data_IF_362444176195
#
_entry.id   IF_362444176195
#
_cell.length_a   1.000
_cell.length_b   1.000
_cell.length_c   1.000
_cell.angle_alpha   90.00
_cell.angle_beta   90.00
_cell.angle_gamma   90.00
#
_symmetry.space_group_name_H-M   'P 1'
#
loop_
_entity.id
_entity.type
_entity.pdbx_description
1 polymer ?
#
# COMPACT_ATOMS: atom_id res chain seq x y z
N UNK A 1 8.71 11.48 -27.30
CA UNK A 1 10.03 12.33 -28.04
C UNK A 1 9.30 13.28 -27.69
N UNK A 2 8.39 13.90 -28.50
CA UNK A 2 7.95 15.74 -28.96
C UNK A 2 8.16 16.20 -27.71
N UNK A 3 7.50 16.06 -26.48
CA UNK A 3 7.48 16.65 -24.77
C UNK A 3 9.14 16.92 -24.52
N UNK A 4 9.87 15.49 -25.38
CA UNK A 4 11.24 16.17 -24.33
C UNK A 4 11.77 16.71 -25.38
N UNK A 5 12.04 17.11 -26.12
CA UNK A 5 12.21 17.79 -27.32
C UNK A 5 12.02 19.42 -26.63
N UNK A 6 10.63 19.38 -26.67
CA UNK A 6 9.94 20.63 -26.16
C UNK A 6 10.21 21.51 -24.71
N UNK A 7 10.79 20.59 -24.12
CA UNK A 7 11.62 20.88 -22.22
C UNK A 7 12.96 20.99 -22.46
N UNK A 8 14.15 20.20 -23.82
CA UNK A 8 14.88 20.06 -24.00
C UNK A 8 15.31 20.25 -25.19
N UNK A 9 15.15 21.99 -25.67
CA UNK A 9 15.56 22.83 -27.21
C UNK A 9 16.98 21.92 -27.56
N UNK A 10 17.62 22.19 -26.67
CA UNK A 10 19.53 21.91 -26.98
C UNK A 10 19.61 20.43 -27.30
N UNK A 11 18.73 19.31 -27.42
CA UNK A 11 19.22 17.70 -27.81
C UNK A 11 18.61 18.29 -29.47
N UNK A 12 18.21 19.01 -30.13
CA UNK A 12 17.88 19.51 -32.08
C UNK A 12 19.45 19.87 -32.46
N UNK A 13 20.51 20.43 -31.36
CA UNK A 13 21.90 20.61 -31.54
C UNK A 13 22.84 19.68 -31.45
N UNK A 14 22.39 18.82 -30.54
CA UNK A 14 23.54 18.22 -29.86
C UNK A 14 24.09 16.73 -30.98
N UNK A 15 25.16 16.49 -30.96
CA UNK A 15 26.07 15.44 -31.46
C UNK A 15 25.55 14.37 -30.60
N UNK A 16 24.68 13.40 -31.04
CA UNK A 16 24.83 11.85 -30.32
C UNK A 16 25.71 11.37 -30.15
N UNK A 17 26.59 11.01 -30.34
CA UNK A 17 28.26 10.37 -30.35
C UNK A 17 28.99 11.53 -29.14
N UNK A 18 29.23 12.22 -28.79
CA UNK A 18 29.61 13.37 -27.90
C UNK A 18 28.77 13.65 -26.83
N UNK A 19 27.46 13.65 -26.74
CA UNK A 19 26.91 14.37 -25.68
C UNK A 19 25.73 13.57 -24.85
N UNK A 20 24.93 12.41 -26.32
CA UNK A 20 24.14 11.45 -25.62
C UNK A 20 24.43 10.24 -25.12
N UNK A 21 25.13 9.18 -26.18
CA UNK A 21 26.12 8.19 -25.84
C UNK A 21 26.98 8.10 -24.51
N UNK A 22 27.56 8.98 -23.99
CA UNK A 22 28.30 8.95 -22.67
C UNK A 22 28.14 8.76 -21.68
N UNK A 23 26.26 9.64 -21.67
CA UNK A 23 25.28 9.42 -21.15
C UNK A 23 24.84 8.00 -20.62
N UNK A 24 24.12 7.35 -22.03
CA UNK A 24 23.81 6.17 -21.83
C UNK A 24 24.72 5.13 -21.65
N UNK A 25 25.97 5.31 -21.47
CA UNK A 25 26.67 4.32 -21.32
C UNK A 25 26.95 4.39 -19.72
N UNK A 26 27.13 5.46 -19.45
CA UNK A 26 27.35 5.92 -18.14
C UNK A 26 26.48 5.21 -17.34
N UNK A 27 24.97 5.14 -17.90
CA UNK A 27 23.74 4.74 -16.99
C UNK A 27 23.66 2.94 -17.23
N UNK A 28 24.33 2.63 -18.44
CA UNK A 28 24.22 1.01 -18.57
C UNK A 28 25.35 0.38 -17.99
N UNK A 29 26.58 0.95 -18.01
CA UNK A 29 27.73 0.12 -17.65
C UNK A 29 28.37 0.34 -15.95
N UNK A 30 28.33 2.05 -15.83
CA UNK A 30 28.53 2.29 -14.22
C UNK A 30 27.16 2.35 -13.57
N UNK A 31 26.19 3.01 -14.09
CA UNK A 31 25.12 2.66 -12.64
C UNK A 31 24.33 1.25 -12.77
N UNK A 32 24.35 0.67 -13.87
CA UNK A 32 24.29 -1.04 -14.19
C UNK A 32 22.63 -0.73 -14.34
N UNK A 33 21.71 0.14 -14.87
CA UNK A 33 20.55 0.28 -14.65
C UNK A 33 19.82 -0.80 -16.14
N UNK A 34 19.00 -1.69 -15.89
CA UNK A 34 18.76 -2.38 -16.97
C UNK A 34 18.28 -1.55 -17.94
N UNK A 35 18.81 -2.46 -18.94
CA UNK A 35 18.60 -2.03 -20.75
C UNK A 35 16.98 -1.12 -20.82
N UNK A 36 16.13 -2.18 -20.58
CA UNK A 36 14.23 -1.94 -20.41
C UNK A 36 14.17 -1.08 -19.73
N UNK A 37 14.62 -0.32 -19.00
CA UNK A 37 14.54 0.98 -17.93
C UNK A 37 15.32 2.15 -18.03
N UNK A 38 16.04 1.68 -19.17
CA UNK A 38 17.15 3.23 -19.71
C UNK A 38 15.51 4.31 -20.00
N UNK A 39 14.88 3.77 -20.92
CA UNK A 39 13.62 4.46 -21.65
C UNK A 39 12.92 5.62 -20.63
N UNK A 40 12.84 4.62 -19.47
CA UNK A 40 11.58 4.71 -18.55
C UNK A 40 12.38 5.53 -18.22
N UNK A 41 13.47 6.02 -17.28
CA UNK A 41 14.31 6.47 -16.47
C UNK A 41 14.81 8.11 -17.04
N UNK A 42 14.74 7.94 -18.37
CA UNK A 42 15.04 9.43 -19.28
C UNK A 42 13.56 9.94 -19.66
N UNK A 43 12.46 8.90 -19.72
CA UNK A 43 11.06 9.42 -19.92
C UNK A 43 10.76 10.53 -18.56
N UNK A 44 10.96 9.54 -16.83
CA UNK A 44 10.97 10.34 -16.10
C UNK A 44 11.81 11.58 -15.46
N UNK A 45 13.05 11.48 -16.17
CA UNK A 45 13.75 12.48 -15.77
C UNK A 45 14.67 12.84 -17.30
N UNK A 46 14.15 13.84 -17.62
CA UNK A 46 15.06 13.91 -19.22
C UNK A 46 16.14 15.16 -19.23
N UNK A 47 16.20 15.92 -18.07
CA UNK A 47 17.72 16.56 -17.75
C UNK A 47 18.71 15.31 -17.58
N UNK A 48 19.00 14.16 -17.33
CA UNK A 48 19.77 13.31 -17.57
C UNK A 48 20.42 13.45 -18.85
N UNK A 49 19.92 13.24 -19.93
CA UNK A 49 20.48 13.49 -21.12
C UNK A 49 21.16 15.06 -21.46
N UNK A 50 21.41 15.86 -20.55
CA UNK A 50 21.98 17.40 -20.71
C UNK A 50 22.56 17.31 -19.41
N UNK A 51 22.68 16.41 -18.31
CA UNK A 51 23.91 16.56 -17.40
C UNK A 51 25.19 15.90 -17.72
N UNK A 52 25.97 16.87 -16.83
CA UNK A 52 27.48 16.33 -17.60
C UNK A 52 28.14 15.21 -16.48
N UNK A 53 28.09 13.95 -17.51
CA UNK A 53 28.67 12.91 -16.54
C UNK A 53 29.85 12.75 -15.24
N UNK A 54 30.87 13.96 -16.14
CA UNK A 54 31.77 13.89 -15.19
C UNK A 54 31.75 14.69 -13.82
N UNK A 55 30.86 15.59 -13.78
CA UNK A 55 30.53 17.03 -13.08
C UNK A 55 29.08 17.01 -12.31
N UNK A 56 28.48 16.10 -12.85
CA UNK A 56 26.97 16.03 -12.33
C UNK A 56 26.90 15.13 -11.83
N UNK A 57 26.35 13.58 -12.44
CA UNK A 57 25.96 12.34 -12.59
C UNK A 57 27.63 11.55 -12.14
N UNK A 58 28.48 11.29 -12.13
CA UNK A 58 29.68 10.42 -11.51
C UNK A 58 29.53 10.97 -9.66
N UNK A 59 29.80 12.17 -9.80
CA UNK A 59 29.83 12.84 -8.34
C UNK A 59 28.57 12.34 -7.36
N UNK A 60 27.44 12.26 -8.07
CA UNK A 60 26.13 11.73 -7.58
C UNK A 60 25.91 10.37 -7.25
N UNK A 61 26.13 9.42 -8.37
CA UNK A 61 26.20 8.17 -8.30
C UNK A 61 27.40 7.64 -7.03
N UNK A 62 28.94 8.16 -6.81
CA UNK A 62 29.81 7.88 -6.32
C UNK A 62 29.24 8.10 -4.60
N UNK A 63 28.37 9.39 -4.52
CA UNK A 63 27.80 9.74 -2.87
C UNK A 63 26.26 9.11 -2.74
N UNK A 64 25.61 8.43 -3.79
CA UNK A 64 24.72 7.42 -3.33
C UNK A 64 25.20 5.85 -3.02
N UNK A 65 26.55 5.62 -3.38
CA UNK A 65 27.19 4.55 -3.36
C UNK A 65 27.70 4.14 -1.91
N UNK A 66 27.97 5.36 -1.56
CA UNK A 66 28.61 5.73 0.17
C UNK A 66 27.47 5.87 1.00
N UNK A 67 26.18 5.96 0.04
CA UNK A 67 24.91 5.69 1.33
C UNK A 67 24.47 4.56 1.29
N UNK A 68 24.72 3.57 0.39
CA UNK A 68 24.70 2.36 0.32
C UNK A 68 24.09 1.57 -1.03
N UNK A 69 23.37 2.61 -2.20
CA UNK A 69 23.53 2.06 -3.17
C UNK A 69 24.02 1.31 -3.66
N UNK A 70 25.05 0.02 -3.47
CA UNK A 70 25.91 -0.83 -4.20
C UNK A 70 25.70 -1.84 -4.80
N UNK A 71 24.17 -2.43 -4.16
CA UNK A 71 23.88 -3.53 -4.94
C UNK A 71 23.48 -3.95 -6.40
N UNK A 72 23.39 -4.58 -7.39
CA UNK A 72 23.20 -4.59 -8.58
C UNK A 72 21.59 -4.15 -8.47
N UNK A 73 21.22 -3.12 -9.40
CA UNK A 73 19.88 -2.64 -9.93
C UNK A 73 19.21 -1.95 -8.55
N UNK A 74 19.78 -1.44 -7.48
CA UNK A 74 19.98 -0.75 -6.43
C UNK A 74 19.09 0.42 -6.67
N UNK A 75 19.58 0.76 -7.98
CA UNK A 75 19.18 2.51 -8.59
C UNK A 75 18.33 1.90 -9.91
N UNK A 76 17.51 2.53 -9.91
CA UNK A 76 16.13 2.04 -10.37
C UNK A 76 15.64 3.20 -11.34
N UNK A 77 15.00 3.17 -12.75
CA UNK A 77 13.92 3.76 -13.39
C UNK A 77 13.35 4.89 -12.38
N UNK A 78 13.07 4.75 -11.12
CA UNK A 78 12.10 5.92 -9.63
C UNK A 78 13.70 6.40 -9.17
N UNK A 79 14.73 5.92 -9.06
CA UNK A 79 15.56 7.18 -8.19
C UNK A 79 16.51 7.59 -9.60
N UNK A 80 16.77 7.60 -10.74
CA UNK A 80 17.48 7.96 -11.52
C UNK A 80 17.26 9.26 -11.37
N UNK A 81 16.38 10.37 -11.12
CA UNK A 81 16.40 11.29 -10.54
C UNK A 81 17.53 12.23 -9.94
N UNK A 82 18.02 11.16 -8.56
CA UNK A 82 18.93 11.42 -8.00
C UNK A 82 19.98 12.05 -8.47
N UNK A 83 20.65 11.22 -9.61
CA UNK A 83 21.78 11.12 -10.53
C UNK A 83 22.16 12.85 -10.84
N UNK A 84 20.89 13.22 -10.78
CA UNK A 84 20.89 15.04 -11.55
C UNK A 84 20.92 15.63 -10.26
N UNK A 85 20.91 15.56 -8.82
CA UNK A 85 21.00 16.44 -7.95
C UNK A 85 22.05 16.61 -7.71
N UNK A 86 22.05 17.51 -6.74
CA UNK A 86 23.58 18.54 -6.24
C UNK A 86 24.46 17.90 -5.19
N UNK A 87 25.32 16.72 -5.15
CA UNK A 87 25.77 16.40 -3.59
C UNK A 87 25.60 17.57 -2.37
N UNK A 88 26.46 18.52 -2.48
CA UNK A 88 26.39 19.52 -1.92
C UNK A 88 25.00 20.39 -1.47
N UNK A 89 24.34 20.77 -2.79
CA UNK A 89 23.50 21.51 -2.14
C UNK A 89 21.91 20.94 -2.25
N UNK A 90 22.01 19.91 -2.56
CA UNK A 90 20.72 19.01 -2.32
C UNK A 90 20.53 17.93 -1.91
N UNK A 91 21.71 17.12 -1.67
CA UNK A 91 21.56 15.46 -1.17
C UNK A 91 21.89 15.47 -0.30
N UNK A 92 23.04 16.05 0.46
CA UNK A 92 24.05 16.42 1.46
C UNK A 92 22.79 17.15 2.76
N UNK A 93 22.40 18.34 1.90
CA UNK A 93 21.37 18.83 3.88
C UNK A 93 20.84 18.10 4.04
N UNK A 94 19.88 17.04 2.87
CA UNK A 94 18.62 16.18 3.55
C UNK A 94 19.51 15.02 4.07
N UNK A 95 20.56 14.74 3.91
CA UNK A 95 21.23 13.52 5.10
C UNK A 95 21.59 14.56 6.31
N UNK A 96 22.17 15.57 6.31
CA UNK A 96 22.49 16.01 8.04
C UNK A 96 21.14 16.67 8.42
N UNK A 97 20.15 16.96 7.56
CA UNK A 97 18.63 17.25 8.46
C UNK A 97 18.71 16.10 9.17
N UNK A 98 18.58 14.57 8.75
CA UNK A 98 17.84 13.60 9.42
C UNK A 98 18.57 12.87 10.37
N UNK A 99 20.19 13.53 10.37
CA UNK A 99 21.42 13.13 11.06
C UNK A 99 20.96 14.22 12.71
N UNK A 100 20.89 15.42 11.78
CA UNK A 100 19.78 16.72 12.78
C UNK A 100 18.82 16.09 13.86
N UNK A 101 18.60 15.07 13.53
CA UNK A 101 17.23 14.41 14.56
C UNK A 101 18.26 13.50 15.65
N UNK A 102 18.87 13.16 15.51
CA UNK A 102 19.69 12.56 16.25
C UNK A 102 19.95 10.84 15.54
N UNK A 103 19.95 10.70 14.45
CA UNK A 103 20.67 9.42 13.48
C UNK A 103 21.88 9.67 13.51
N UNK A 104 22.41 8.46 13.33
CA UNK A 104 24.01 8.17 12.87
C UNK A 104 23.94 7.39 11.50
N UNK A 105 24.64 8.30 11.06
CA UNK A 105 24.84 8.22 9.18
C UNK A 105 24.32 6.96 8.76
N UNK A 106 24.97 5.90 9.41
CA UNK A 106 24.52 4.40 9.22
C UNK A 106 22.78 4.06 9.02
N UNK A 107 22.05 4.69 10.15
CA UNK A 107 20.96 5.00 10.29
C UNK A 107 20.12 5.31 9.53
N UNK A 108 20.77 6.38 8.76
CA UNK A 108 19.77 7.24 7.57
C UNK A 108 20.30 6.39 6.34
N UNK A 109 21.23 6.05 6.09
CA UNK A 109 21.53 5.39 4.84
C UNK A 109 20.69 3.77 4.67
N UNK A 110 20.43 3.44 6.39
CA UNK A 110 19.15 2.16 6.27
C UNK A 110 17.54 2.69 5.87
N UNK A 111 17.56 4.23 6.44
CA UNK A 111 16.53 4.54 6.19
C UNK A 111 15.93 5.37 4.82
N UNK A 112 17.16 5.95 4.11
CA UNK A 112 16.99 5.97 2.76
C UNK A 112 17.11 5.14 1.90
N UNK A 113 18.04 3.83 1.93
CA UNK A 113 17.27 2.79 1.16
C UNK A 113 16.15 2.09 0.95
N UNK A 114 15.02 2.15 2.08
CA UNK A 114 13.77 1.53 2.42
C UNK A 114 12.99 2.75 1.78
N UNK A 115 13.27 3.82 2.05
CA UNK A 115 12.36 5.09 1.13
C UNK A 115 13.20 6.47 0.41
N UNK A 116 13.74 6.40 -0.82
CA UNK A 116 14.54 7.04 -1.12
C UNK A 116 13.98 8.52 -1.57
N UNK A 117 12.76 8.87 -1.75
CA UNK A 117 11.74 9.86 -1.22
C UNK A 117 12.24 10.52 -0.61
N UNK A 118 13.11 10.32 0.15
CA UNK A 118 13.91 11.19 1.62
C UNK A 118 14.86 12.16 1.05
N UNK A 119 15.44 11.80 -0.06
CA UNK A 119 16.56 12.61 -0.85
C UNK A 119 15.44 13.51 -1.78
N UNK A 120 14.35 12.91 -1.86
CA UNK A 120 13.62 14.41 -3.01
C UNK A 120 12.86 15.42 -2.57
N UNK A 121 12.51 15.17 -0.98
CA UNK A 121 11.63 16.23 -0.74
C UNK A 121 11.90 17.48 -0.12
N UNK A 122 11.27 18.70 0.05
CA UNK A 122 12.27 19.81 0.32
C UNK A 122 12.49 20.04 1.69
N UNK A 123 13.47 20.13 2.34
CA UNK A 123 13.94 20.26 3.70
C UNK A 123 12.45 21.19 4.40
N UNK A 124 12.46 22.45 4.48
CA UNK A 124 12.21 23.52 4.79
C UNK A 124 10.43 23.60 4.16
N UNK A 125 9.90 22.85 3.26
CA UNK A 125 8.56 22.47 2.60
C UNK A 125 7.94 21.51 2.58
N UNK A 126 8.94 20.61 2.87
CA UNK A 126 8.48 19.36 3.67
C UNK A 126 8.58 18.06 4.87
N UNK A 127 9.94 18.13 4.73
CA UNK A 127 10.30 17.09 5.84
C UNK A 127 9.93 18.08 7.33
N UNK A 128 10.50 19.45 7.28
CA UNK A 128 10.31 20.25 8.46
C UNK A 128 8.88 20.56 9.34
N UNK A 129 7.91 20.98 8.16
CA UNK A 129 6.51 20.74 8.53
C UNK A 129 6.10 19.89 9.27
N UNK A 130 6.75 18.69 8.86
CA UNK A 130 5.65 17.19 9.11
C UNK A 130 6.75 16.87 10.46
N UNK A 131 8.28 17.25 10.30
CA UNK A 131 8.33 16.78 11.69
C UNK A 131 8.01 17.55 12.62
N UNK A 132 7.56 18.87 12.42
CA UNK A 132 7.08 19.75 13.88
C UNK A 132 5.90 18.86 13.91
N UNK A 133 5.13 18.88 12.98
CA UNK A 133 3.55 18.37 13.55
C UNK A 133 3.51 17.32 14.40
N UNK A 134 4.86 16.04 14.01
CA UNK A 134 4.63 14.93 14.42
C UNK A 134 5.24 15.10 15.93
N UNK A 135 5.86 15.73 15.88
CA UNK A 135 6.98 15.94 17.57
C UNK A 135 6.38 16.97 18.47
N UNK A 136 5.69 18.06 17.95
CA UNK A 136 4.82 18.85 19.03
C UNK A 136 3.25 18.97 19.08
N UNK A 137 2.55 18.41 17.78
CA UNK A 137 1.14 17.84 17.73
C UNK A 137 1.07 16.08 18.34
N UNK A 138 1.40 15.34 17.44
CA UNK A 138 1.28 14.08 17.85
C UNK A 138 2.09 13.32 18.74
N UNK A 139 2.99 14.11 19.58
CA UNK A 139 3.81 13.92 20.79
C UNK A 139 4.62 12.75 20.33
N UNK A 140 4.87 12.45 19.08
CA UNK A 140 5.79 11.01 18.44
C UNK A 140 7.00 11.32 18.70
N UNK A 141 7.49 9.88 18.75
CA UNK A 141 8.95 9.62 18.85
C UNK A 141 10.21 9.15 17.82
N UNK A 142 10.90 10.22 17.90
CA UNK A 142 12.14 10.39 16.55
C UNK A 142 12.27 8.69 15.89
N UNK A 143 12.27 7.71 17.01
CA UNK A 143 12.94 6.15 16.98
C UNK A 143 11.62 5.83 15.52
N UNK A 144 10.39 6.17 15.78
CA UNK A 144 9.58 5.74 14.88
C UNK A 144 9.62 5.55 13.68
N UNK A 145 9.94 7.31 13.59
CA UNK A 145 10.44 7.66 12.18
C UNK A 145 11.58 7.06 11.27
N UNK A 146 12.63 6.59 12.32
CA UNK A 146 13.74 5.18 12.04
C UNK A 146 12.80 4.53 11.77
N UNK A 147 11.69 3.70 12.05
CA UNK A 147 11.03 2.33 12.28
C UNK A 147 10.23 2.52 10.60
N UNK A 148 9.66 4.26 10.08
CA UNK A 148 8.73 4.12 9.13
C UNK A 148 8.47 5.50 9.06
N UNK A 149 10.06 5.26 7.86
CA UNK A 149 10.50 6.64 7.21
C UNK A 149 9.40 7.43 5.61
N UNK A 150 8.61 6.54 5.50
CA UNK A 150 7.84 6.62 4.58
C UNK A 150 6.65 7.82 4.70
N UNK A 151 6.65 7.67 6.51
CA UNK A 151 5.77 9.24 7.08
C UNK A 151 6.09 10.56 6.08
N UNK A 152 7.15 11.14 5.75
CA UNK A 152 7.50 12.12 5.08
C UNK A 152 6.91 11.77 3.48
N UNK A 153 6.54 10.65 3.24
CA UNK A 153 5.59 10.65 1.84
C UNK A 153 4.07 11.17 2.11
N UNK A 154 3.36 10.88 2.87
CA UNK A 154 2.19 11.21 2.83
C UNK A 154 1.64 12.96 3.15
N UNK A 155 0.96 13.13 2.47
CA UNK A 155 0.45 14.38 2.37
C UNK A 155 -0.15 14.85 4.37
N UNK A 156 0.68 16.34 4.68
CA UNK A 156 0.34 16.61 5.69
C UNK A 156 -1.02 17.27 6.11
N UNK A 157 -1.80 17.82 5.41
CA UNK A 157 -2.53 18.29 5.01
C UNK A 157 -3.91 16.79 4.82
N UNK A 158 -3.50 16.35 3.85
CA UNK A 158 -4.41 15.69 3.64
C UNK A 158 -4.59 14.09 3.93
N UNK A 159 -3.76 13.74 4.90
CA UNK A 159 -4.21 12.67 5.25
C UNK A 159 -3.02 12.50 6.87
N UNK A 160 -2.10 12.82 7.37
CA UNK A 160 -1.56 13.07 8.50
C UNK A 160 -2.83 13.70 9.46
N UNK A 161 -2.95 14.74 9.61
CA UNK A 161 -3.79 15.32 10.23
C UNK A 161 -5.00 15.39 10.03
N UNK A 162 -5.76 14.63 9.30
CA UNK A 162 -7.12 14.11 9.35
C UNK A 162 -7.39 13.03 9.99
N UNK A 163 -6.21 12.17 10.40
CA UNK A 163 -6.53 10.55 10.57
C UNK A 163 -6.10 11.08 11.99
N UNK A 164 -4.53 11.86 12.21
CA UNK A 164 -4.26 12.22 13.49
C UNK A 164 -5.67 13.02 14.65
N UNK A 165 -6.76 13.71 13.76
CA UNK A 165 -7.30 14.45 14.69
C UNK A 165 -8.55 13.68 14.85
N UNK A 166 -8.90 12.32 14.22
CA UNK A 166 -9.66 11.53 14.54
C UNK A 166 -9.29 10.37 15.37
N UNK A 167 -8.23 10.04 15.42
CA UNK A 167 -7.79 9.19 16.36
C UNK A 167 -7.82 9.65 17.69
N UNK A 168 -7.25 11.11 18.04
CA UNK A 168 -7.15 11.81 19.22
C UNK A 168 -8.99 12.43 19.81
N UNK A 169 -9.82 12.50 18.53
CA UNK A 169 -11.25 12.51 18.83
C UNK A 169 -12.10 11.26 20.16
N UNK A 170 -11.33 10.18 19.67
CA UNK A 170 -11.92 8.48 19.85
C UNK A 170 -10.66 8.48 20.75
N UNK A 171 -9.89 8.95 21.16
CA UNK A 171 -8.98 8.63 22.45
C UNK A 171 -8.15 7.27 22.27
N UNK A 172 -7.69 7.28 20.72
CA UNK A 172 -7.16 5.85 20.29
C UNK A 172 -5.60 6.37 19.75
N UNK A 173 -5.14 5.23 20.17
CA UNK A 173 -3.19 5.68 19.58
C UNK A 173 -3.03 4.63 18.77
N UNK A 174 -2.37 4.57 17.48
CA UNK A 174 -1.99 3.40 16.64
C UNK A 174 -0.73 3.62 16.05
N UNK A 175 0.27 2.82 15.95
CA UNK A 175 1.75 3.19 14.86
C UNK A 175 1.19 3.72 13.66
N UNK A 176 2.49 4.55 13.46
CA UNK A 176 2.31 5.61 12.06
C UNK A 176 2.05 4.72 10.88
N UNK A 177 2.55 3.36 11.09
CA UNK A 177 2.33 2.10 9.44
C UNK A 177 1.16 2.17 9.42
N UNK A 178 0.45 1.67 10.90
CA UNK A 178 -1.06 1.56 10.76
C UNK A 178 -1.99 2.55 10.58
N UNK A 179 -1.54 3.31 10.83
CA UNK A 179 -2.22 4.92 10.65
C UNK A 179 -2.19 5.16 9.01
N UNK A 180 -1.01 4.91 9.05
CA UNK A 180 -1.15 6.28 7.46
C UNK A 180 -0.83 4.82 5.99
N UNK A 181 -0.49 3.70 5.68
CA UNK A 181 -0.43 2.84 4.90
C UNK A 181 -1.58 2.37 4.30
N UNK A 182 -2.52 1.88 5.51
CA UNK A 182 -4.15 1.64 4.94
C UNK A 182 -4.66 2.64 3.90
N UNK A 183 -5.55 2.16 3.11
CA UNK A 183 -6.62 3.31 2.51
C UNK A 183 -7.68 3.78 3.38
N UNK A 184 -8.36 5.11 2.67
CA UNK A 184 -9.27 5.11 3.73
C UNK A 184 -10.21 4.86 4.03
N UNK A 185 -10.83 3.80 3.68
CA UNK A 185 -11.93 2.42 3.67
C UNK A 185 -11.39 2.15 4.71
N UNK A 186 -10.02 1.19 4.66
CA UNK A 186 -9.02 0.24 5.54
C UNK A 186 -8.83 0.99 7.11
N UNK A 187 -8.52 2.43 6.92
CA UNK A 187 -8.44 3.61 8.34
C UNK A 187 -9.67 3.53 8.77
N UNK A 188 -10.89 4.02 8.15
CA UNK A 188 -12.30 3.73 8.69
C UNK A 188 -12.67 2.14 9.18
N UNK A 189 -12.67 1.11 8.70
CA UNK A 189 -12.86 -0.21 9.59
C UNK A 189 -12.29 -0.30 10.47
N UNK A 190 -11.17 -0.02 10.66
CA UNK A 190 -9.89 -0.44 11.86
C UNK A 190 -10.79 0.66 13.37
N UNK A 191 -11.41 1.91 12.81
CA UNK A 191 -11.91 3.10 13.63
C UNK A 191 -13.29 2.24 14.74
N UNK A 192 -14.03 1.85 13.71
CA UNK A 192 -15.45 0.87 13.41
C UNK A 192 -15.02 -0.32 14.41
N UNK A 193 -13.90 -1.22 14.24
CA UNK A 193 -13.75 -2.28 14.77
C UNK A 193 -13.26 -1.75 16.43
N UNK A 194 -12.12 -0.85 16.85
CA UNK A 194 -11.66 -0.33 17.72
C UNK A 194 -13.06 0.10 18.78
N UNK A 195 -13.86 1.07 18.06
CA UNK A 195 -15.40 2.09 19.11
C UNK A 195 -15.99 0.50 19.32
N UNK A 196 -16.73 -1.07 18.61
CA UNK A 196 -17.28 -2.35 18.72
C UNK A 196 -16.95 -2.75 19.94
N UNK A 197 -15.45 -2.78 20.09
CA UNK A 197 -14.83 -3.05 21.24
C UNK A 197 -14.70 -2.96 22.74
N UNK A 198 -14.37 -1.63 22.47
CA UNK A 198 -15.49 -0.58 24.09
C UNK A 198 -16.49 -1.52 24.13
N UNK A 199 -17.37 -1.30 23.33
CA UNK A 199 -18.97 -1.46 23.68
C UNK A 199 -19.09 -3.11 24.27
N UNK A 200 -18.56 -4.25 23.99
CA UNK A 200 -18.49 -5.33 24.38
C UNK A 200 -18.00 -5.20 25.72
N UNK A 201 -16.92 -4.45 26.34
CA UNK A 201 -16.73 -4.48 27.29
C UNK A 201 -17.78 -3.84 28.39
N UNK A 202 -18.27 -2.55 27.94
CA UNK A 202 -19.69 -1.91 28.46
C UNK A 202 -20.70 -2.98 28.93
N UNK A 203 -21.22 -3.99 28.31
CA UNK A 203 -22.04 -4.98 27.91
C UNK A 203 -22.17 -5.71 29.22
N UNK A 204 -20.23 -6.30 28.98
CA UNK A 204 -19.80 -7.09 30.10
C UNK A 204 -19.78 -6.48 31.45
N UNK A 205 -19.61 -5.42 31.67
CA UNK A 205 -19.66 -4.84 33.11
C UNK A 205 -21.16 -4.60 33.87
N UNK A 206 -22.53 -5.04 33.20
CA UNK A 206 -23.65 -4.89 33.95
C UNK A 206 -24.40 -6.01 34.41
N UNK A 207 -23.33 -6.96 34.36
CA UNK A 207 -24.03 -8.41 34.76
C UNK A 207 -23.07 -9.06 35.88
N UNK A 208 -23.27 -8.14 36.99
CA UNK A 208 -23.21 -8.75 38.61
C UNK A 208 -24.77 -8.61 39.57
N UNK A 209 -25.10 -9.96 39.26
CA UNK A 209 -25.40 -10.92 40.69
C UNK A 209 -25.29 -11.87 40.46
N UNK A 210 -24.18 -12.61 40.93
CA UNK A 210 -23.82 -13.77 41.69
C UNK A 210 -23.55 -15.22 41.02
N UNK A 211 -22.41 -16.08 42.07
CA UNK A 211 -20.31 -16.18 41.28
C UNK A 211 -20.32 -17.75 41.17
N UNK A 212 -19.45 -17.54 40.20
CA UNK A 212 -18.51 -18.81 40.32
C UNK A 212 -17.71 -18.85 39.11
N UNK A 213 -16.22 -18.59 39.73
CA UNK A 213 -15.10 -19.19 38.85
C UNK A 213 -14.54 -19.89 37.35
N UNK A 214 -13.88 -19.21 37.01
CA UNK A 214 -12.82 -19.28 36.70
C UNK A 214 -12.45 -18.35 35.35
N UNK A 215 -11.37 -17.75 35.22
CA UNK A 215 -10.98 -16.67 34.54
C UNK A 215 -9.37 -17.55 33.54
N UNK A 216 -9.25 -17.82 32.30
CA UNK A 216 -7.83 -18.00 31.65
C UNK A 216 -7.09 -16.50 31.74
N UNK A 217 -5.65 -16.92 32.91
CA UNK A 217 -4.72 -15.71 32.44
C UNK A 217 -3.92 -16.12 31.50
N UNK A 218 -3.90 -15.16 30.66
CA UNK A 218 -2.42 -14.90 29.61
C UNK A 218 -1.74 -13.90 30.27
N UNK A 219 -0.74 -13.79 30.94
CA UNK A 219 0.33 -12.57 30.71
C UNK A 219 1.76 -13.07 31.04
N UNK A 220 2.40 -13.41 30.37
CA UNK A 220 3.80 -12.97 29.64
C UNK A 220 5.04 -13.46 31.08
N UNK A 221 6.06 -13.98 30.29
CA UNK A 221 7.58 -14.06 30.61
C UNK A 221 8.29 -15.13 30.98
N UNK A 222 8.97 -15.55 29.45
CA UNK A 222 10.21 -15.74 30.07
C UNK A 222 10.56 -17.36 30.80
N UNK A 223 11.44 -17.81 30.19
CA UNK A 223 12.85 -18.81 30.10
C UNK A 223 13.70 -18.43 31.56
N UNK A 224 14.83 -19.56 31.49
CA UNK A 224 15.15 -20.78 30.95
C UNK A 224 15.66 -22.03 32.35
N UNK A 225 15.81 -23.11 31.28
CA UNK A 225 16.90 -24.03 31.36
C UNK A 225 17.12 -25.19 31.92
N UNK A 226 17.06 -26.18 31.18
CA UNK A 226 17.64 -27.62 31.42
C UNK A 226 16.97 -28.35 31.81
N UNK A 227 17.17 -30.00 31.87
CA UNK A 227 17.41 -30.79 31.11
C UNK A 227 17.38 -32.17 31.35
N UNK A 228 17.69 -33.15 30.04
CA UNK A 228 17.84 -34.60 30.01
C UNK A 228 16.67 -35.90 29.81
N UNK A 229 17.02 -36.31 28.54
CA UNK A 229 17.10 -37.72 28.05
C UNK A 229 16.08 -38.91 29.02
N UNK A 230 15.21 -39.26 28.14
CA UNK A 230 15.63 -40.81 27.27
C UNK A 230 14.74 -40.96 26.16
N UNK A 231 15.33 -41.93 25.28
CA UNK A 231 15.14 -43.35 24.22
C UNK A 231 13.68 -43.90 24.79
N UNK A 232 12.61 -44.41 23.67
CA UNK A 232 13.08 -45.33 22.81
C UNK A 232 12.24 -45.45 21.45
N UNK A 233 12.79 -46.06 20.26
CA UNK A 233 12.16 -46.59 18.93
C UNK A 233 11.44 -47.57 19.36
N UNK A 234 10.94 -48.47 18.11
CA UNK A 234 10.65 -48.28 16.91
C UNK A 234 9.45 -49.32 16.15
N UNK A 235 9.15 -48.95 15.29
CA UNK A 235 8.83 -49.94 14.00
C UNK A 235 7.59 -50.47 13.48
N UNK A 236 6.54 -50.29 12.47
CA UNK A 236 6.97 -51.41 11.55
C UNK A 236 5.91 -51.51 10.59
N UNK A 237 6.36 -51.25 9.26
CA UNK A 237 5.91 -50.92 8.09
C UNK A 237 5.65 -52.40 6.82
N UNK A 238 4.42 -52.46 6.31
CA UNK A 238 4.39 -53.30 5.36
C UNK A 238 3.49 -52.33 4.15
N UNK A 239 4.40 -52.55 3.28
CA UNK A 239 3.38 -52.57 1.79
C UNK A 239 2.90 -53.50 1.43
N UNK A 240 2.04 -53.89 0.11
CA UNK A 240 2.13 -54.19 -0.71
C UNK A 240 0.94 -53.84 -2.09
N UNK A 241 1.49 -53.45 -3.19
CA UNK A 241 0.81 -52.82 -4.30
C UNK A 241 -0.12 -53.55 -4.77
N UNK A 242 -1.24 -53.70 -5.95
CA UNK A 242 -1.53 -54.35 -6.89
C UNK A 242 -2.69 -53.31 -7.99
N UNK A 243 -2.26 -53.05 -9.16
CA UNK A 243 -3.30 -52.54 -10.01
C UNK A 243 -4.14 -53.44 -10.96
N UNK A 244 -4.41 -53.47 -12.06
CA UNK A 244 -5.56 -52.35 -13.21
C UNK A 244 -7.31 -52.91 -12.75
N UNK A 245 -7.57 -52.06 -13.62
CA UNK A 245 -8.50 -52.06 -14.65
C UNK A 245 -10.07 -51.75 -14.98
N UNK A 246 -10.24 -50.69 -16.07
CA UNK A 246 -11.30 -50.42 -16.65
C UNK A 246 -12.50 -50.43 -16.31
N UNK A 247 -13.01 -48.70 -16.65
CA UNK A 247 -14.64 -48.28 -17.32
C UNK A 247 -16.17 -48.45 -16.78
N UNK A 248 -16.59 -47.61 -16.45
CA UNK A 248 -17.93 -47.23 -17.05
C UNK A 248 -18.63 -46.30 -16.14
N UNK A 249 -19.68 -45.69 -16.71
CA UNK A 249 -20.13 -44.07 -16.56
C UNK A 249 -21.59 -44.45 -15.94
N UNK A 250 -21.59 -42.91 -15.00
CA UNK A 250 -23.34 -42.86 -14.94
C UNK A 250 -23.92 -42.97 -13.58
N UNK A 251 -24.40 -41.98 -12.71
CA UNK A 251 -25.57 -41.64 -11.95
C UNK A 251 -25.06 -40.39 -10.91
N UNK A 252 -26.34 -39.60 -11.54
CA UNK A 252 -26.61 -37.69 -11.22
C UNK A 252 -27.37 -37.55 -9.79
N UNK A 253 -26.70 -36.56 -9.91
CA UNK A 253 -26.94 -35.91 -8.25
C UNK A 253 -27.88 -34.58 -8.78
N UNK A 254 -28.67 -34.13 -7.97
CA UNK A 254 -29.69 -33.27 -8.16
C UNK A 254 -28.95 -31.80 -7.97
N UNK A 255 -29.73 -30.85 -8.67
CA UNK A 255 -29.57 -29.51 -8.93
C UNK A 255 -29.12 -29.07 -7.78
N UNK A 256 -27.99 -27.95 -7.86
CA UNK A 256 -27.53 -26.82 -7.13
C UNK A 256 -28.51 -25.64 -6.97
N UNK A 257 -28.83 -25.23 -5.92
CA UNK A 257 -29.89 -23.96 -5.92
C UNK A 257 -29.69 -22.59 -6.53
N UNK A 258 -29.65 -21.93 -7.46
CA UNK A 258 -29.69 -20.83 -8.01
C UNK A 258 -29.65 -19.60 -7.40
N UNK A 259 -28.87 -18.99 -6.52
CA UNK A 259 -28.73 -17.95 -6.05
C UNK A 259 -29.83 -16.48 -6.84
N UNK A 260 -30.56 -16.26 -5.44
CA UNK A 260 -31.80 -15.26 -6.26
C UNK A 260 -31.02 -14.01 -6.68
N UNK A 261 -30.06 -13.64 -6.57
CA UNK A 261 -28.81 -12.55 -7.48
C UNK A 261 -28.39 -12.60 -8.76
N UNK A 262 -28.49 -13.82 -8.64
CA UNK A 262 -28.37 -14.15 -10.68
C UNK A 262 -29.66 -13.16 -11.41
N UNK A 263 -30.80 -13.18 -11.33
CA UNK A 263 -31.64 -12.25 -11.57
C UNK A 263 -31.61 -10.75 -12.02
N UNK A 264 -30.53 -10.32 -11.11
CA UNK A 264 -30.31 -8.57 -11.02
C UNK A 264 -28.73 -8.58 -11.49
N UNK A 265 -27.90 -9.58 -12.18
CA UNK A 265 -26.80 -9.63 -12.55
C UNK A 265 -26.85 -8.67 -14.22
N UNK A 266 -26.06 -7.68 -14.21
CA UNK A 266 -25.53 -7.28 -15.28
C UNK A 266 -24.87 -7.94 -16.76
N UNK A 267 -24.83 -7.92 -18.29
CA UNK A 267 -24.07 -8.87 -18.97
C UNK A 267 -23.05 -8.36 -19.38
N UNK A 268 -22.36 -7.21 -18.58
CA UNK A 268 -21.06 -6.75 -18.90
C UNK A 268 -19.86 -7.07 -18.48
N UNK A 269 -19.06 -6.75 -19.13
CA UNK A 269 -17.25 -8.29 -18.44
C UNK A 269 -17.14 -7.27 -17.61
N UNK A 270 -16.76 -8.68 -17.12
CA UNK A 270 -15.91 -8.97 -15.26
C UNK A 270 -14.53 -7.61 -14.93
N UNK A 271 -14.62 -7.18 -14.07
CA UNK A 271 -13.13 -6.85 -13.51
C UNK A 271 -13.41 -7.97 -11.82
N UNK A 272 -12.55 -8.91 -11.99
CA UNK A 272 -12.71 -9.88 -10.54
C UNK A 272 -11.96 -9.09 -9.31
N UNK A 273 -11.29 -7.93 -9.25
CA UNK A 273 -11.16 -7.00 -8.37
C UNK A 273 -12.46 -6.13 -8.55
N UNK A 274 -13.93 -6.15 -8.52
CA UNK A 274 -14.76 -5.61 -8.43
C UNK A 274 -16.25 -6.22 -8.84
N UNK A 275 -16.30 -6.98 -7.63
CA UNK A 275 -17.47 -8.12 -8.30
C UNK A 275 -18.68 -7.63 -7.91
N UNK A 276 -18.91 -6.31 -6.75
CA UNK A 276 -20.57 -5.64 -7.18
C UNK A 276 -20.98 -4.82 -8.19
N UNK A 277 -20.14 -4.60 -9.33
CA UNK A 277 -20.34 -3.76 -10.80
C UNK A 277 -21.47 -4.82 -11.60
N UNK A 278 -21.34 -6.06 -10.97
CA UNK A 278 -21.93 -6.94 -12.02
C UNK A 278 -23.74 -6.10 -11.32
N UNK A 279 -24.14 -5.61 -10.25
CA UNK A 279 -25.37 -5.88 -9.97
C UNK A 279 -25.65 -4.10 -9.72
N UNK A 280 -24.98 -3.16 -11.02
CA UNK A 280 -25.02 -2.00 -12.10
C UNK A 280 -25.16 -2.32 -13.07
N UNK A 281 -25.79 -0.79 -13.54
CA UNK A 281 -25.80 -0.31 -15.21
C UNK A 281 -24.61 0.62 -14.98
N UNK A 282 -23.81 0.70 -15.93
CA UNK A 282 -22.96 1.95 -15.89
C UNK A 282 -23.47 2.48 -17.12
N UNK A 283 -23.84 4.24 -16.85
CA UNK A 283 -24.62 5.00 -17.78
C UNK A 283 -23.91 5.48 -18.75
N UNK A 284 -22.22 6.37 -18.17
CA UNK A 284 -21.41 6.94 -18.41
C UNK A 284 -19.95 6.04 -17.80
N UNK A 285 -19.39 5.78 -19.21
CA UNK A 285 -17.83 5.62 -18.84
C UNK A 285 -16.83 6.68 -19.89
N UNK A 286 -16.65 8.22 -18.81
CA UNK A 286 -15.31 8.92 -18.70
C UNK A 286 -13.92 8.25 -18.97
N UNK A 287 -13.78 7.50 -20.15
CA UNK A 287 -11.87 7.14 -19.85
C UNK A 287 -10.71 8.29 -19.42
N UNK A 288 -11.69 8.98 -18.03
CA UNK A 288 -10.50 10.14 -18.44
C UNK A 288 -10.11 10.14 -16.78
N UNK A 289 -9.28 8.90 -16.67
CA UNK A 289 -8.50 8.86 -15.19
C UNK A 289 -8.78 9.89 -13.79
N UNK A 290 -10.35 9.31 -13.38
CA UNK A 290 -11.25 9.61 -12.46
C UNK A 290 -11.94 8.74 -11.62
N UNK A 291 -11.95 7.54 -10.23
CA UNK A 291 -12.62 6.66 -9.93
C UNK A 291 -14.04 7.13 -9.51
N UNK A 292 -14.40 7.70 -10.22
CA UNK A 292 -16.28 7.75 -10.30
C UNK A 292 -17.12 7.56 -11.40
N UNK A 293 -17.45 6.80 -11.17
CA UNK A 293 -18.78 6.57 -12.29
C UNK A 293 -19.87 6.86 -12.31
N UNK A 294 -20.99 7.14 -13.14
CA UNK A 294 -22.46 7.36 -13.03
C UNK A 294 -22.85 5.61 -13.76
N UNK A 295 -23.96 5.25 -12.29
CA UNK A 295 -24.60 4.10 -12.68
C UNK A 295 -26.00 4.09 -12.30
N UNK A 296 -26.30 2.86 -12.29
CA UNK A 296 -27.76 2.52 -12.32
C UNK A 296 -27.97 1.60 -11.58
N UNK A 297 -28.36 1.26 -10.00
CA UNK A 297 -28.59 0.43 -9.35
C UNK A 297 -29.37 -0.55 -10.16
N UNK A 298 -29.42 -1.99 -10.10
CA UNK A 298 -30.32 -3.04 -10.78
C UNK A 298 -31.42 -3.48 -9.88
N UNK A 299 -31.54 -2.99 -8.28
CA UNK A 299 -32.53 -3.23 -7.63
C UNK A 299 -33.46 -2.27 -7.48
N UNK A 300 -32.86 -1.12 -7.09
CA UNK A 300 -33.69 -0.14 -6.74
C UNK A 300 -33.92 1.20 -8.17
N UNK A 301 -33.78 0.67 -9.16
CA UNK A 301 -33.27 1.91 -10.49
C UNK A 301 -32.77 3.12 -10.07
N UNK A 302 -31.97 3.50 -8.58
CA UNK A 302 -31.36 4.74 -8.01
C UNK A 302 -29.86 5.06 -8.96
N UNK A 303 -30.13 6.32 -9.89
CA UNK A 303 -28.77 6.71 -10.25
C UNK A 303 -27.75 7.69 -9.57
N UNK A 304 -26.79 7.45 -9.36
CA UNK A 304 -25.76 7.65 -8.68
C UNK A 304 -24.21 7.93 -9.61
N UNK A 305 -23.66 9.03 -9.44
CA UNK A 305 -22.20 9.33 -9.64
C UNK A 305 -20.97 8.93 -8.46
N UNK A 306 -20.88 7.86 -8.53
CA UNK A 306 -19.40 7.64 -7.39
C UNK A 306 -19.09 6.44 -7.66
N UNK A 307 -17.56 6.52 -6.36
CA UNK A 307 -16.37 5.29 -6.52
C UNK A 307 -17.22 3.84 -6.25
N UNK A 308 -16.49 3.30 -6.50
CA UNK A 308 -16.61 1.95 -6.11
C UNK A 308 -17.15 1.46 -4.43
N UNK A 309 -16.21 2.09 -4.00
CA UNK A 309 -16.71 2.21 -2.22
C UNK A 309 -18.23 2.36 -1.59
N UNK A 310 -18.28 3.48 -2.74
CA UNK A 310 -20.17 3.87 -2.47
C UNK A 310 -21.21 3.28 -2.91
N UNK A 311 -20.80 2.12 -4.00
CA UNK A 311 -21.49 0.73 -4.56
C UNK A 311 -21.88 0.49 -3.39
N UNK A 312 -20.58 -0.55 -2.88
CA UNK A 312 -21.00 -0.98 -1.60
C UNK A 312 -21.88 -0.44 -0.29
N UNK A 313 -21.31 1.02 0.23
CA UNK A 313 -22.53 1.21 0.93
C UNK A 313 -23.72 1.03 0.51
N UNK A 314 -23.94 1.84 -1.02
CA UNK A 314 -25.37 1.33 -1.31
C UNK A 314 -26.02 -0.35 -1.33
N UNK A 315 -25.45 -1.15 -1.82
CA UNK A 315 -25.85 -2.67 -1.79
C UNK A 315 -25.94 -3.56 -0.81
N UNK A 316 -24.75 -3.30 0.14
CA UNK A 316 -24.46 -4.28 1.53
C UNK A 316 -24.96 -3.64 2.98
N UNK A 317 -26.10 -2.39 2.53
CA UNK A 317 -26.15 -1.46 3.87
C UNK A 317 -25.70 -1.06 4.62
N UNK A 318 -24.51 -0.94 4.58
CA UNK A 318 -23.52 -0.45 5.34
C UNK A 318 -23.55 0.97 5.93
N UNK A 319 -24.07 1.40 7.06
CA UNK A 319 -24.67 2.96 7.95
C UNK A 319 -23.26 3.56 7.59
N UNK A 320 -23.11 4.86 7.25
CA UNK A 320 -22.29 5.71 7.41
C UNK A 320 -22.01 6.81 6.70
N UNK A 321 -22.34 6.84 5.35
CA UNK A 321 -21.85 8.60 4.96
C UNK A 321 -22.52 8.12 3.38
N UNK A 322 -23.70 9.75 3.25
CA UNK A 322 -24.42 10.24 1.96
C UNK A 322 -24.58 9.74 0.70
N UNK A 323 -24.50 8.31 0.52
CA UNK A 323 -25.94 7.45 -0.14
C UNK A 323 -26.38 6.24 0.25
N UNK A 324 -28.13 6.99 -0.24
CA UNK A 324 -28.80 5.69 0.77
C UNK A 324 -28.20 4.50 0.58
N UNK A 325 -28.68 3.29 1.72
CA UNK A 325 -28.85 1.73 1.16
C UNK A 325 -29.74 1.85 0.15
N UNK A 326 -29.87 0.54 -0.67
CA UNK A 326 -30.76 0.24 -1.28
C UNK A 326 -32.28 -0.19 -0.57
N UNK A 327 -33.11 0.26 -0.78
CA UNK A 327 -34.45 -0.28 -0.20
C UNK A 327 -34.43 -1.58 -0.65
N UNK A 328 -34.65 -2.29 -1.53
CA UNK A 328 -34.89 -3.19 -1.92
C UNK A 328 -34.03 -4.26 -1.96
N UNK A 329 -32.84 -4.27 -1.07
CA UNK A 329 -31.98 -5.29 -0.81
C UNK A 329 -32.69 -5.85 0.22
N UNK A 330 -33.01 -6.98 -0.20
CA UNK A 330 -33.64 -8.16 1.59
C UNK A 330 -32.38 -8.25 2.07
N UNK A 331 -32.42 -9.26 3.55
CA UNK A 331 -31.18 -9.52 4.23
C UNK A 331 -30.50 -11.26 3.55
N UNK A 332 -31.95 -11.72 2.80
CA UNK A 332 -31.02 -12.68 1.94
C UNK A 332 -30.64 -12.70 0.85
N UNK A 333 -30.94 -11.12 0.25
CA UNK A 333 -29.96 -10.80 -0.72
C UNK A 333 -28.74 -10.52 -0.58
N UNK A 334 -28.50 -9.68 1.00
CA UNK A 334 -27.11 -9.33 1.91
C UNK A 334 -26.18 -10.22 1.78
N UNK A 335 -26.80 -11.15 2.42
CA UNK A 335 -25.80 -12.36 2.48
C UNK A 335 -25.28 -13.37 1.38
N UNK A 336 -26.34 -13.34 0.08
CA UNK A 336 -25.63 -13.48 -0.76
C UNK A 336 -24.37 -12.63 -1.40
N UNK A 337 -24.49 -10.94 -1.55
CA UNK A 337 -23.93 -10.29 -1.85
C UNK A 337 -22.55 -10.04 -1.19
N UNK A 338 -22.33 -10.10 0.15
CA UNK A 338 -21.55 -10.20 0.88
C UNK A 338 -20.54 -11.72 0.29
N UNK A 339 -21.00 -12.76 0.41
CA UNK A 339 -20.29 -14.27 -0.18
C UNK A 339 -19.59 -13.67 -1.29
N UNK A 340 -20.51 -12.99 -2.16
CA UNK A 340 -19.42 -12.52 -3.72
C UNK A 340 -18.30 -11.72 -3.55
N UNK A 341 -18.48 -11.19 -2.58
CA UNK A 341 -17.30 -9.92 -1.89
C UNK A 341 -16.08 -10.76 -1.33
N UNK A 342 -16.80 -12.17 -0.85
CA UNK A 342 -15.48 -12.84 -0.02
C UNK A 342 -14.84 -13.74 -0.80
N UNK A 343 -15.59 -14.33 -1.62
CA UNK A 343 -15.31 -15.44 -2.13
C UNK A 343 -14.00 -15.09 -3.95
N UNK A 344 -14.26 -13.80 -3.65
CA UNK A 344 -13.78 -13.57 -4.98
C UNK A 344 -11.67 -12.93 -5.17
#
# INVERSE_FOLDING_TARGET
>A
MGRILDMLPQLLTCEPHNDIYPILDFLLDEVEIPYHDVQKSILRCPRLLVSSVENRLRPALCFLRELGFVAPHSLTCQTTLLLVSSVEDTLMPKVEFLMSLGFTRAEVSKMVLRSHGLLTYSVANNLVPKLDFFLNEMKGDVAELKRFPHFFSFSLEGRIKPRHAMLVRLGLSLPLREMLQVSDGGFESRLLEFQFSELDLHCQSSTDILPGSVKPRYSTNATPIASISTSATPITSISTSATPITSINTSVMPPVEESVTSLFASKELQDDNKPLWRFLTVIENNDAAGGNKLWRCNFCQKEVKSSYSRVRFHLLKICGQEVQVCPKVTDILLDDLNRICEGG
#
